data_IF_165793193612
#
_entry.id   IF_165793193612
#
_cell.length_a   1.000
_cell.length_b   1.000
_cell.length_c   1.000
_cell.angle_alpha   90.00
_cell.angle_beta   90.00
_cell.angle_gamma   90.00
#
_symmetry.space_group_name_H-M   'P 1'
#
loop_
_entity.id
_entity.type
_entity.pdbx_description
1 polymer ?
#
# COMPACT_ATOMS: atom_id res chain seq x y z
N UNK A 1 -1.73 21.03 11.00
CA UNK A 1 -0.05 19.99 11.22
C UNK A 1 -0.14 18.37 11.03
N UNK A 2 -0.57 17.71 11.63
CA UNK A 2 -0.73 16.12 11.48
C UNK A 2 -1.43 15.72 10.21
N UNK A 3 -2.87 16.38 9.41
CA UNK A 3 -3.17 16.13 8.40
C UNK A 3 -2.14 16.83 7.17
N UNK A 4 -1.43 18.01 7.14
CA UNK A 4 -0.34 18.49 6.10
C UNK A 4 0.97 16.92 5.86
N UNK A 5 1.27 16.35 7.37
CA UNK A 5 1.75 15.61 7.00
C UNK A 5 1.44 14.42 6.61
N UNK A 6 0.80 13.73 6.51
CA UNK A 6 -0.21 12.88 5.96
C UNK A 6 -0.29 12.69 4.69
N UNK A 7 -0.51 14.23 4.06
CA UNK A 7 -0.81 14.68 2.88
C UNK A 7 0.16 15.11 1.99
N UNK A 8 1.34 15.53 2.51
CA UNK A 8 2.44 15.81 2.04
C UNK A 8 3.94 15.26 2.16
N UNK A 9 3.45 14.44 3.46
CA UNK A 9 4.76 13.73 3.75
C UNK A 9 4.54 12.37 4.06
N UNK A 10 3.46 11.87 4.04
CA UNK A 10 3.60 9.80 4.08
C UNK A 10 3.69 9.84 5.96
N UNK A 11 3.09 11.10 6.24
CA UNK A 11 2.80 10.69 7.81
C UNK A 11 4.16 11.06 8.66
N UNK A 12 5.54 11.58 7.85
CA UNK A 12 6.79 11.84 8.55
C UNK A 12 6.98 13.17 9.14
N UNK A 13 7.07 13.84 9.85
CA UNK A 13 7.80 15.37 10.02
C UNK A 13 8.67 15.81 9.57
N UNK A 14 8.63 17.07 9.28
CA UNK A 14 9.36 17.88 8.37
C UNK A 14 11.04 17.62 8.78
N UNK A 15 11.40 17.06 9.31
CA UNK A 15 12.90 16.81 9.67
C UNK A 15 12.68 15.53 9.04
N UNK A 16 12.77 14.64 9.39
CA UNK A 16 12.70 13.04 8.71
C UNK A 16 12.44 13.34 7.48
N UNK A 17 11.46 13.78 6.98
CA UNK A 17 10.67 13.66 5.48
C UNK A 17 11.68 13.64 4.45
N UNK A 18 12.97 14.81 4.73
CA UNK A 18 13.74 14.90 3.80
C UNK A 18 14.84 13.68 3.67
N UNK A 19 14.85 12.85 4.52
CA UNK A 19 15.99 12.17 4.95
C UNK A 19 15.33 10.67 3.96
N UNK A 20 13.78 10.53 4.36
CA UNK A 20 12.90 9.52 3.53
C UNK A 20 12.60 10.01 2.28
N UNK A 21 12.42 10.94 1.74
CA UNK A 21 12.01 11.79 0.19
C UNK A 21 13.54 11.44 -0.31
N UNK A 22 14.75 11.62 0.15
CA UNK A 22 15.75 11.25 -0.60
C UNK A 22 15.82 9.93 -0.59
N UNK A 23 15.36 8.80 0.25
CA UNK A 23 16.16 7.74 -0.05
C UNK A 23 14.62 6.78 -0.78
N UNK A 24 13.52 7.55 -0.89
CA UNK A 24 12.68 7.11 -1.67
C UNK A 24 12.69 7.31 -3.15
N UNK A 25 13.71 8.82 -3.86
CA UNK A 25 14.60 9.07 -4.99
C UNK A 25 15.53 8.37 -4.95
N UNK A 26 15.87 7.66 -4.44
CA UNK A 26 17.25 6.95 -4.87
C UNK A 26 17.20 4.75 -4.96
N UNK A 27 16.25 5.64 -4.76
CA UNK A 27 15.86 3.27 -4.48
C UNK A 27 13.87 3.09 -4.99
N UNK A 28 13.66 4.05 -6.00
CA UNK A 28 12.45 4.07 -6.58
C UNK A 28 11.55 3.61 -5.59
N UNK A 29 10.99 3.74 -4.11
CA UNK A 29 9.90 2.95 -3.57
C UNK A 29 9.13 3.96 -2.77
N UNK A 30 8.07 3.86 -2.35
CA UNK A 30 7.42 4.78 -1.77
C UNK A 30 7.49 3.91 0.00
N UNK A 31 7.73 5.12 1.23
CA UNK A 31 7.92 4.61 2.53
C UNK A 31 7.13 5.78 3.19
N UNK A 32 6.08 4.81 3.84
CA UNK A 32 4.96 5.47 4.90
C UNK A 32 5.14 5.24 6.32
N UNK A 33 5.34 6.44 6.94
CA UNK A 33 4.93 6.37 8.12
C UNK A 33 3.64 5.94 9.09
N UNK A 34 3.49 5.53 9.97
CA UNK A 34 2.33 6.02 11.17
C UNK A 34 2.72 5.45 12.05
N UNK A 35 1.54 5.67 13.40
CA UNK A 35 1.69 5.63 14.60
C UNK A 35 1.88 3.77 15.17
N UNK A 36 1.26 3.54 14.33
CA UNK A 36 1.47 1.58 14.66
C UNK A 36 2.70 1.04 14.17
N UNK A 37 3.26 1.72 13.26
CA UNK A 37 3.97 1.02 12.45
C UNK A 37 3.80 -0.75 11.66
N UNK A 38 2.55 -0.59 11.46
CA UNK A 38 1.92 -1.85 10.81
C UNK A 38 1.08 -1.25 9.62
N UNK A 39 1.06 -2.17 8.35
CA UNK A 39 0.13 -1.61 7.25
C UNK A 39 -1.45 -2.00 7.58
N UNK A 40 -1.57 -0.69 7.27
CA UNK A 40 -3.18 -0.26 7.20
C UNK A 40 -3.84 -0.23 6.21
N UNK A 41 -4.90 0.04 6.03
CA UNK A 41 -5.89 -0.13 4.62
C UNK A 41 -5.83 0.92 3.76
N UNK A 42 -5.71 2.06 4.45
CA UNK A 42 -4.97 3.12 3.86
C UNK A 42 -3.98 3.15 2.97
N UNK A 43 -2.81 2.29 3.69
CA UNK A 43 -1.53 2.13 2.74
C UNK A 43 -1.58 1.24 1.40
N UNK A 44 -3.01 0.18 1.85
CA UNK A 44 -3.44 -0.45 0.89
C UNK A 44 -3.67 0.21 -0.50
N UNK A 45 -4.59 0.88 -0.29
CA UNK A 45 -5.32 2.46 -1.43
C UNK A 45 -3.31 3.51 -1.89
N UNK A 46 -2.58 3.50 -1.02
CA UNK A 46 -1.08 3.84 -1.97
C UNK A 46 -0.52 2.97 -2.27
N UNK A 47 -0.48 1.37 -1.96
CA UNK A 47 0.31 0.64 -3.12
C UNK A 47 -0.18 0.54 -3.86
N UNK A 48 -1.84 0.44 -4.27
CA UNK A 48 -2.28 0.39 -5.48
C UNK A 48 -2.37 1.69 -5.95
N UNK A 49 -2.36 2.84 -6.02
CA UNK A 49 -2.28 4.26 -6.75
C UNK A 49 -0.70 3.61 -6.74
N UNK A 50 0.61 3.70 -6.73
CA UNK A 50 1.70 3.43 -6.82
C UNK A 50 2.17 2.30 -7.70
N UNK A 51 1.49 1.18 -7.64
CA UNK A 51 2.07 0.06 -8.52
C UNK A 51 0.72 0.01 -9.50
N UNK A 52 -0.46 0.08 -9.46
CA UNK A 52 -1.24 -0.42 -10.64
C UNK A 52 -1.99 0.68 -11.16
N UNK A 53 -2.02 2.27 -10.87
CA UNK A 53 -2.78 3.61 -10.80
C UNK A 53 -2.63 3.86 -12.10
N UNK A 54 -1.53 3.10 -13.16
CA UNK A 54 -1.39 3.72 -13.96
C UNK A 54 -2.35 2.90 -15.35
N UNK A 55 -3.12 1.59 -14.82
CA UNK A 55 -3.88 0.46 -15.47
C UNK A 55 -5.42 1.07 -15.11
N UNK A 56 -6.15 -0.07 -16.72
CA UNK A 56 -7.40 0.87 -16.83
C UNK A 56 -8.80 -0.68 -16.83
N UNK A 57 -9.85 -0.64 -17.26
CA UNK A 57 -10.53 -1.48 -16.92
C UNK A 57 -10.22 -2.41 -18.13
N UNK A 58 -9.57 -1.70 -19.18
CA UNK A 58 -9.42 -2.43 -20.59
C UNK A 58 -7.65 -3.45 -20.63
N UNK A 59 -7.17 -3.29 -19.21
CA UNK A 59 -5.89 -4.00 -19.45
C UNK A 59 -6.08 -5.86 -19.03
N UNK A 60 -5.11 -6.46 -18.84
CA UNK A 60 -5.80 -8.03 -18.38
C UNK A 60 -5.11 -8.07 -16.95
N UNK A 61 -6.06 -8.71 -16.24
CA UNK A 61 -6.56 -8.84 -14.81
C UNK A 61 -5.33 -9.45 -14.24
N UNK A 62 -4.97 -8.66 -13.14
CA UNK A 62 -3.90 -9.39 -11.72
C UNK A 62 -4.29 -9.89 -10.90
N UNK A 63 -3.59 -10.92 -10.22
CA UNK A 63 -4.15 -11.27 -9.22
C UNK A 63 -2.87 -10.50 -8.03
N UNK A 64 -3.74 -9.93 -7.02
CA UNK A 64 -2.76 -9.89 -5.87
C UNK A 64 -3.08 -10.26 -4.38
N UNK A 65 -2.40 -11.32 -3.70
CA UNK A 65 -2.36 -11.90 -2.69
C UNK A 65 -1.39 -10.80 -1.62
N UNK A 66 -2.85 -10.85 -0.92
CA UNK A 66 -2.55 -10.30 0.47
C UNK A 66 -2.60 -11.14 1.81
N UNK A 67 -2.18 -10.84 2.65
CA UNK A 67 -2.21 -11.82 3.83
C UNK A 67 -4.01 -11.51 4.47
N UNK A 68 -4.51 -12.08 5.21
CA UNK A 68 -5.44 -12.04 5.89
C UNK A 68 -5.79 -11.08 7.13
N UNK A 69 -4.80 -10.36 7.57
CA UNK A 69 -4.22 -9.13 8.09
C UNK A 69 -5.72 -8.16 8.24
N UNK A 70 -6.88 -8.06 9.01
CA UNK A 70 -7.68 -7.21 8.66
C UNK A 70 -7.51 -5.93 8.57
N UNK A 71 -6.19 -5.04 8.82
CA UNK A 71 -5.51 -4.06 8.54
C UNK A 71 -5.19 -3.56 6.98
N UNK A 72 -5.47 -5.04 6.49
CA UNK A 72 -4.88 -4.47 5.04
C UNK A 72 -6.69 -4.37 4.53
N UNK A 73 -7.75 -4.46 4.68
CA UNK A 73 -8.20 -4.50 3.85
C UNK A 73 -9.80 -3.34 4.36
N UNK A 74 -10.05 -2.95 3.24
CA UNK A 74 -11.26 -1.39 3.58
C UNK A 74 -11.93 -1.96 1.88
N UNK A 75 -13.06 -1.13 2.17
CA UNK A 75 -13.77 -1.25 1.00
C UNK A 75 -13.69 -0.47 0.03
N UNK A 76 -12.95 0.95 0.01
CA UNK A 76 -12.40 1.55 -0.68
C UNK A 76 -11.12 0.91 -1.57
N UNK A 77 -10.91 0.62 -0.52
CA UNK A 77 -9.52 -0.44 -1.56
C UNK A 77 -9.73 -1.47 -2.47
N UNK A 78 -10.90 -2.06 -1.92
CA UNK A 78 -11.52 -2.91 -2.86
C UNK A 78 -11.97 -2.86 -4.19
N UNK A 79 -13.01 -1.87 -3.99
CA UNK A 79 -13.29 -0.92 -5.27
C UNK A 79 -12.64 -0.76 -6.33
N UNK A 80 -11.20 0.41 -5.48
CA UNK A 80 -10.40 0.95 -6.44
C UNK A 80 -9.27 -0.43 -7.02
N UNK A 81 -9.16 -1.48 -6.75
CA UNK A 81 -8.53 -2.22 -7.02
C UNK A 81 -9.69 -2.80 -8.44
N UNK A 82 -11.16 -2.97 -8.54
CA UNK A 82 -11.56 -3.03 -9.29
C UNK A 82 -11.40 -2.32 -10.86
N UNK A 83 -11.40 -0.98 -10.25
CA UNK A 83 -11.16 -0.14 -11.39
C UNK A 83 -9.90 0.00 -12.18
N UNK A 84 -8.85 -0.78 -11.61
CA UNK A 84 -7.41 -0.94 -12.22
C UNK A 84 -7.57 -2.79 -12.62
N UNK A 85 -8.34 -3.22 -12.74
CA UNK A 85 -8.42 -4.86 -12.73
C UNK A 85 -7.18 -5.56 -12.18
N UNK A 86 -7.52 -5.42 -10.75
CA UNK A 86 -6.65 -6.13 -9.78
C UNK A 86 -7.53 -6.59 -9.04
N UNK A 87 -7.29 -7.95 -8.74
CA UNK A 87 -8.32 -9.00 -8.36
C UNK A 87 -7.36 -9.17 -6.72
N UNK A 88 -7.67 -8.28 -5.89
CA UNK A 88 -7.42 -8.52 -4.42
C UNK A 88 -8.00 -10.55 -3.82
N UNK A 89 -6.76 -10.66 -3.10
CA UNK A 89 -7.23 -11.90 -2.88
C UNK A 89 -6.73 -12.16 -1.27
N UNK A 90 -7.30 -12.88 -0.41
CA UNK A 90 -6.69 -13.08 0.58
C UNK A 90 -6.06 -13.99 1.02
N UNK A 91 -4.35 -14.78 1.01
CA UNK A 91 -3.50 -15.79 1.41
C UNK A 91 -4.74 -16.20 2.52
N UNK A 92 -4.70 -17.43 2.30
CA UNK A 92 -5.51 -18.35 3.23
C UNK A 92 -4.72 -18.93 4.78
N UNK A 93 -5.21 -18.48 5.73
CA UNK A 93 -4.35 -18.35 7.24
C UNK A 93 -3.10 -19.38 7.47
N UNK A 94 -3.63 -20.72 6.68
CA UNK A 94 -2.54 -21.43 7.03
C UNK A 94 -1.63 -21.49 6.16
N UNK A 95 -1.74 -21.27 5.39
CA UNK A 95 -0.43 -20.79 4.18
C UNK A 95 0.36 -19.42 4.15
N UNK A 96 -0.02 -18.81 5.14
CA UNK A 96 0.72 -17.42 4.87
C UNK A 96 2.12 -17.54 5.36
N UNK A 97 2.91 -18.62 6.15
CA UNK A 97 4.12 -19.06 6.09
C UNK A 97 4.68 -19.28 4.88
N UNK A 98 4.23 -20.42 3.76
CA UNK A 98 5.04 -20.38 2.61
C UNK A 98 5.04 -18.66 1.79
N UNK A 99 4.08 -17.38 2.02
CA UNK A 99 4.50 -16.94 1.27
C UNK A 99 5.31 -15.50 2.24
N UNK A 100 5.53 -15.89 3.44
CA UNK A 100 7.17 -15.17 3.84
C UNK A 100 8.29 -15.41 3.45
N UNK A 101 8.90 -15.52 3.17
CA UNK A 101 9.84 -15.53 2.81
C UNK A 101 10.76 -15.26 4.00
N UNK A 102 11.52 -16.01 4.68
CA UNK A 102 12.03 -15.58 5.92
C UNK A 102 13.83 -15.52 5.75
#
# INVERSE_FOLDING_TARGET
MACENRRYRHSFGRQVWREVKDLQERFGAQIYGNSSAWWAGDLTLEFLRFHFGHRTTFDDPVLLLLDDFSGHWIDEAEEYARTLRVVLMKVPPGLTWLCQTG
#
